data_IF_044037784970
#
_entry.id   IF_044037784970
#
_cell.length_a   1.000
_cell.length_b   1.000
_cell.length_c   1.000
_cell.angle_alpha   90.00
_cell.angle_beta   90.00
_cell.angle_gamma   90.00
#
_symmetry.space_group_name_H-M   'P 1'
#
loop_
_entity.id
_entity.type
_entity.pdbx_description
1 polymer ?
#
# COMPACT_ATOMS: atom_id res chain seq x y z
N UNK A 1 -4.87 21.45 -5.05
CA UNK A 1 -4.45 20.32 -4.25
C UNK A 1 -4.26 19.09 -5.39
N UNK A 2 -2.78 18.98 -5.29
CA UNK A 2 -3.08 17.29 -5.88
C UNK A 2 -3.17 15.87 -5.70
N UNK A 3 -4.63 15.77 -5.71
CA UNK A 3 -4.72 14.04 -5.05
C UNK A 3 -4.53 12.76 -5.47
N UNK A 4 -4.27 11.60 -4.67
CA UNK A 4 -4.42 10.38 -5.14
C UNK A 4 -5.85 9.90 -5.61
N UNK A 5 -5.89 9.28 -6.35
CA UNK A 5 -6.56 8.27 -6.45
C UNK A 5 -6.90 7.14 -5.17
N UNK A 6 -7.97 6.17 -4.88
CA UNK A 6 -7.74 5.35 -3.64
C UNK A 6 -6.37 4.18 -4.35
N UNK A 7 -5.89 3.85 -3.32
CA UNK A 7 -4.71 2.81 -3.77
C UNK A 7 -5.29 1.75 -3.97
N UNK A 8 -4.47 0.96 -4.82
CA UNK A 8 -4.83 -0.27 -4.97
C UNK A 8 -5.01 -1.08 -3.85
N UNK A 9 -6.05 -1.77 -3.72
CA UNK A 9 -6.14 -2.70 -2.59
C UNK A 9 -5.24 -3.79 -2.45
N UNK A 10 -4.65 -4.40 -1.34
CA UNK A 10 -3.90 -5.63 -1.76
C UNK A 10 -4.60 -6.66 -0.96
N UNK A 11 -4.43 -8.14 -1.43
CA UNK A 11 -5.13 -8.98 -0.64
C UNK A 11 -4.75 -9.27 0.77
N UNK A 12 -5.38 -9.64 1.58
CA UNK A 12 -4.65 -10.00 2.89
C UNK A 12 -3.95 -9.04 3.62
N UNK A 13 -4.38 -7.68 3.66
CA UNK A 13 -3.29 -6.33 3.88
C UNK A 13 -4.62 -5.35 4.42
N UNK A 14 -4.57 -4.36 5.29
CA UNK A 14 -5.81 -3.23 6.28
C UNK A 14 -4.67 -2.19 5.59
N UNK A 15 -5.16 -1.64 5.37
CA UNK A 15 -4.43 -0.21 5.38
C UNK A 15 -4.89 0.96 6.47
N UNK A 16 -4.71 1.74 7.17
CA UNK A 16 -5.34 2.47 8.42
C UNK A 16 -6.24 3.48 7.99
N UNK A 17 -6.16 4.74 6.91
CA UNK A 17 -6.70 5.48 6.34
C UNK A 17 -7.16 5.16 4.71
N UNK A 18 -8.59 5.87 4.67
CA UNK A 18 -9.62 5.68 3.47
C UNK A 18 -10.26 7.08 3.30
N UNK A 19 -9.65 8.13 3.60
CA UNK A 19 -10.78 9.72 3.37
C UNK A 19 -10.27 9.94 1.93
N UNK A 20 -9.11 10.53 1.93
CA UNK A 20 -8.61 11.58 1.27
C UNK A 20 -6.80 11.21 1.37
N UNK A 21 -6.32 11.33 -0.05
CA UNK A 21 -4.49 10.66 -0.04
C UNK A 21 -4.27 11.84 -0.50
N UNK A 22 -3.61 12.80 -0.16
CA UNK A 22 -2.91 13.80 -0.61
C UNK A 22 -1.42 13.56 -1.42
N UNK A 23 -0.77 14.53 -2.41
CA UNK A 23 0.20 14.12 -3.13
C UNK A 23 1.20 14.52 -1.60
N UNK A 24 2.50 13.26 -1.71
CA UNK A 24 2.94 13.23 -0.51
C UNK A 24 3.34 11.87 0.69
N UNK A 25 1.62 12.20 0.59
CA UNK A 25 1.23 10.58 1.83
C UNK A 25 1.76 9.38 1.79
N UNK A 26 2.15 9.05 2.82
CA UNK A 26 2.68 7.57 3.07
C UNK A 26 1.58 6.82 4.04
N UNK A 27 1.43 5.74 2.75
CA UNK A 27 0.13 4.58 3.33
C UNK A 27 1.17 3.44 3.70
N UNK A 28 0.83 2.93 5.27
CA UNK A 28 1.37 1.88 5.79
C UNK A 28 0.70 0.81 5.77
N UNK A 29 1.21 -0.20 4.96
CA UNK A 29 0.08 -1.94 4.83
C UNK A 29 0.73 -2.27 5.74
N UNK A 30 -0.17 -3.30 6.40
CA UNK A 30 0.67 -4.59 7.38
C UNK A 30 -0.33 -5.57 6.64
N UNK A 31 0.62 -7.24 6.78
CA UNK A 31 -0.41 -7.71 6.40
C UNK A 31 -1.35 -8.22 7.37
N UNK A 32 -2.37 -9.17 6.98
CA UNK A 32 -3.09 -9.60 8.46
C UNK A 32 -2.70 -11.18 9.00
N UNK A 33 -2.65 -11.27 10.42
CA UNK A 33 -2.03 -12.06 11.04
C UNK A 33 -2.52 -13.41 10.47
N UNK A 34 -1.14 -14.35 9.92
CA UNK A 34 -1.30 -15.47 9.13
C UNK A 34 -1.56 -15.46 7.45
N UNK A 35 -0.59 -14.19 6.99
CA UNK A 35 -0.46 -13.86 5.65
C UNK A 35 0.73 -13.20 5.69
N UNK A 36 1.37 -13.45 6.93
CA UNK A 36 2.61 -12.70 7.13
C UNK A 36 3.89 -13.86 7.64
N UNK A 37 3.46 -14.32 6.44
CA UNK A 37 4.42 -15.75 6.29
C UNK A 37 5.38 -15.59 6.14
N UNK A 38 5.38 -15.05 4.78
CA UNK A 38 7.12 -14.14 4.20
C UNK A 38 7.53 -12.94 4.34
N UNK A 39 8.53 -12.60 4.24
CA UNK A 39 9.07 -11.40 4.54
C UNK A 39 9.33 -10.31 3.31
N UNK A 40 9.06 -8.80 3.06
CA UNK A 40 8.39 -8.46 3.81
C UNK A 40 7.08 -8.21 4.38
N UNK A 41 6.45 -8.41 5.90
CA UNK A 41 5.01 -8.70 6.36
C UNK A 41 4.46 -7.28 6.66
N UNK A 42 4.97 -5.82 5.68
CA UNK A 42 4.61 -4.64 6.19
C UNK A 42 5.61 -3.49 5.21
N UNK A 43 5.28 -2.82 4.86
CA UNK A 43 5.85 -1.85 3.72
C UNK A 43 4.63 -0.34 3.77
N UNK A 44 4.95 0.24 3.03
CA UNK A 44 4.63 1.72 2.69
C UNK A 44 4.70 2.14 1.08
N UNK A 45 3.15 2.71 0.75
CA UNK A 45 3.57 3.36 -0.74
C UNK A 45 3.18 4.74 -0.03
N UNK A 46 4.01 5.61 -1.01
CA UNK A 46 3.95 6.91 -0.92
C UNK A 46 3.26 7.27 -2.08
N UNK A 47 2.11 8.42 -1.81
CA UNK A 47 1.26 8.66 -3.13
C UNK A 47 2.33 10.22 -4.05
N UNK A 48 3.19 9.86 -5.13
CA UNK A 48 4.05 10.77 -5.86
C UNK A 48 3.41 11.49 -7.29
N UNK A 49 4.06 12.72 -7.59
CA UNK A 49 3.67 13.16 -9.02
C UNK A 49 5.05 13.02 -9.72
N UNK A 50 5.26 11.98 -10.16
CA UNK A 50 6.64 11.57 -11.83
C UNK A 50 6.23 11.92 -13.38
N UNK A 51 6.49 12.91 -13.66
CA UNK A 51 6.11 13.30 -14.93
C UNK A 51 4.90 13.83 -15.36
N UNK A 52 4.22 15.16 -13.92
CA UNK A 52 3.33 14.88 -14.07
C UNK A 52 1.79 14.21 -13.44
N UNK A 53 2.29 12.99 -13.35
CA UNK A 53 1.04 12.15 -13.48
C UNK A 53 1.24 11.58 -11.76
N UNK A 54 -0.06 11.62 -11.19
CA UNK A 54 -0.34 11.29 -10.00
C UNK A 54 0.05 9.45 -9.93
N UNK A 55 0.71 9.00 -9.20
CA UNK A 55 0.99 7.57 -9.18
C UNK A 55 1.17 7.26 -7.64
N UNK A 56 0.67 6.15 -7.33
CA UNK A 56 1.07 5.08 -6.24
C UNK A 56 2.49 4.35 -6.30
N UNK A 57 3.65 4.40 -5.55
CA UNK A 57 5.15 4.03 -5.60
C UNK A 57 4.54 2.80 -5.48
N UNK A 58 5.11 1.35 -6.22
CA UNK A 58 5.04 -0.08 -6.47
C UNK A 58 5.50 -0.02 -4.75
N UNK A 59 4.37 -1.30 -4.74
CA UNK A 59 5.14 -1.93 -3.21
C UNK A 59 5.27 -3.56 -3.23
N UNK A 60 6.58 -4.03 -3.02
CA UNK A 60 6.99 -5.31 -3.01
C UNK A 60 7.09 -5.36 -2.01
N UNK A 61 5.40 -6.04 -1.96
CA UNK A 61 5.21 -7.34 -0.75
C UNK A 61 4.05 -7.94 -1.29
N UNK A 62 4.05 -9.45 -0.72
CA UNK A 62 2.71 -10.27 -0.87
C UNK A 62 2.32 -10.37 0.33
N UNK A 63 0.99 -10.36 0.68
CA UNK A 63 0.87 -11.17 2.08
C UNK A 63 0.50 -12.63 1.72
N UNK A 64 1.30 -13.79 1.94
CA UNK A 64 1.10 -15.11 1.80
C UNK A 64 0.83 -15.48 2.78
N UNK A 65 0.02 -16.84 2.86
CA UNK A 65 -0.05 -17.71 4.24
C UNK A 65 1.02 -18.73 3.62
N UNK A 66 1.44 -19.72 4.76
CA UNK A 66 2.10 -21.20 4.32
C UNK A 66 1.46 -22.08 3.62
N UNK A 67 0.38 -22.34 3.37
CA UNK A 67 -0.63 -22.84 2.81
C UNK A 67 -0.37 -22.76 1.12
N UNK A 68 0.12 -22.32 -0.19
CA UNK A 68 -0.25 -21.96 -1.23
C UNK A 68 0.44 -22.79 -1.66
#
# INVERSE_FOLDING_TARGET
TDFCGPPKTMPHASLSQTQQYYVGQVLHFKCQSGYDKQHPTSGTRRCEKVNGKIIWTPLDMQCINDSS
#
